data_IF_811623721252
#
_entry.id   IF_811623721252
#
_cell.length_a   1.000
_cell.length_b   1.000
_cell.length_c   1.000
_cell.angle_alpha   90.00
_cell.angle_beta   90.00
_cell.angle_gamma   90.00
#
_symmetry.space_group_name_H-M   'P 1'
#
loop_
_entity.id
_entity.type
_entity.pdbx_description
1 polymer ?
#
# COMPACT_ATOMS: atom_id res chain seq x y z
N UNK A 1 51.07 12.46 27.70
CA UNK A 1 50.57 12.44 28.36
C UNK A 1 49.19 12.08 28.19
N UNK A 2 48.51 10.93 28.83
CA UNK A 2 47.59 9.97 28.28
C UNK A 2 46.48 10.69 28.81
N UNK A 3 45.21 11.09 28.11
CA UNK A 3 43.80 11.53 28.55
C UNK A 3 43.08 10.01 28.27
N UNK A 4 43.21 8.95 29.52
CA UNK A 4 42.63 7.86 29.48
C UNK A 4 41.26 8.08 29.33
N UNK A 5 40.59 7.95 27.95
CA UNK A 5 39.32 8.21 27.90
C UNK A 5 38.54 7.33 28.51
N UNK A 6 37.55 7.71 29.31
CA UNK A 6 36.71 6.71 30.91
C UNK A 6 36.03 6.08 30.22
N UNK A 7 36.03 4.69 30.63
CA UNK A 7 35.47 3.71 29.95
C UNK A 7 33.72 3.69 30.26
N UNK A 8 32.97 3.82 29.35
CA UNK A 8 31.55 4.45 29.44
C UNK A 8 31.24 3.11 30.34
N UNK A 9 30.48 3.56 31.52
CA UNK A 9 29.57 2.52 32.79
C UNK A 9 28.37 2.83 31.92
N UNK A 10 28.12 1.24 32.32
CA UNK A 10 26.19 0.85 31.86
C UNK A 10 25.52 1.85 32.33
N UNK A 11 25.60 2.57 32.65
CA UNK A 11 24.92 4.03 33.20
C UNK A 11 24.31 4.70 32.14
N UNK A 12 25.57 5.28 31.31
CA UNK A 12 25.81 6.04 30.12
C UNK A 12 24.78 5.51 28.73
N UNK A 13 24.76 4.20 28.53
CA UNK A 13 23.59 3.79 28.11
C UNK A 13 22.45 4.26 28.09
N UNK A 14 22.06 4.20 29.69
CA UNK A 14 20.70 4.12 30.08
C UNK A 14 20.03 5.46 30.02
N UNK A 15 20.56 6.61 29.58
CA UNK A 15 20.34 7.98 29.27
C UNK A 15 19.59 8.43 28.08
N UNK A 16 20.51 7.85 26.79
CA UNK A 16 19.97 7.69 25.46
C UNK A 16 18.97 7.03 25.37
N UNK A 17 17.55 7.91 24.80
CA UNK A 17 16.41 7.55 24.29
C UNK A 17 16.62 6.58 23.16
N UNK A 18 17.22 5.07 23.18
CA UNK A 18 17.14 4.24 22.59
C UNK A 18 16.15 4.71 21.06
N UNK A 19 16.43 4.93 20.01
CA UNK A 19 15.74 4.81 19.11
C UNK A 19 15.32 3.97 18.63
N UNK A 20 14.17 4.04 19.16
CA UNK A 20 12.97 2.84 18.29
C UNK A 20 12.18 3.18 17.17
N UNK A 21 11.84 2.19 16.38
CA UNK A 21 11.26 2.20 15.11
C UNK A 21 10.06 1.60 15.25
N UNK A 22 8.61 1.74 15.26
CA UNK A 22 7.85 1.01 14.79
C UNK A 22 7.14 0.70 13.58
N UNK A 23 6.74 -0.53 13.45
CA UNK A 23 6.36 -0.83 11.92
C UNK A 23 5.09 -1.59 12.18
N UNK A 24 4.36 -1.26 11.22
CA UNK A 24 2.49 -2.36 11.39
C UNK A 24 3.01 -2.15 10.32
N UNK A 25 2.38 -3.68 9.58
CA UNK A 25 1.56 -3.86 8.36
C UNK A 25 0.29 -3.54 7.94
N UNK A 26 -0.24 -3.54 6.88
CA UNK A 26 -1.63 -2.97 6.48
C UNK A 26 -1.97 -4.15 5.63
N UNK A 27 -3.33 -4.37 6.18
CA UNK A 27 -4.03 -5.33 5.47
C UNK A 27 -4.39 -4.72 4.11
N UNK A 28 -4.62 -6.13 2.52
CA UNK A 28 -5.05 -5.40 1.51
C UNK A 28 -5.77 -4.52 1.24
N UNK A 29 -7.03 -4.75 2.29
CA UNK A 29 -7.81 -3.91 2.03
C UNK A 29 -7.87 -2.41 2.42
N UNK A 30 -6.61 -2.01 2.81
CA UNK A 30 -6.43 -0.28 2.94
C UNK A 30 -6.49 -0.09 1.74
N UNK A 31 -6.42 -0.67 0.59
CA UNK A 31 -5.89 -0.31 -0.82
C UNK A 31 -7.49 -0.01 -1.92
N UNK A 32 -8.54 -0.17 -1.14
CA UNK A 32 -9.95 0.17 -1.72
C UNK A 32 -10.33 1.39 -1.18
N UNK A 33 -9.36 2.13 -0.39
CA UNK A 33 -9.41 3.72 -0.48
C UNK A 33 -9.62 4.78 -1.91
N UNK A 34 -9.41 4.41 -2.55
CA UNK A 34 -9.69 4.92 -4.25
C UNK A 34 -11.10 4.80 -4.36
N UNK A 35 -11.73 3.80 -4.38
CA UNK A 35 -12.95 3.39 -4.42
C UNK A 35 -13.93 4.39 -3.54
N UNK A 36 -13.34 4.13 -1.87
CA UNK A 36 -13.83 4.96 -1.54
C UNK A 36 -14.06 6.43 -1.41
N UNK A 37 -12.99 7.21 -2.26
CA UNK A 37 -13.19 8.03 -2.19
C UNK A 37 -14.26 8.48 -3.48
N UNK A 38 -13.93 7.74 -4.93
CA UNK A 38 -14.57 8.10 -5.74
C UNK A 38 -16.28 7.74 -5.71
N UNK A 39 -16.40 6.79 -4.60
CA UNK A 39 -17.81 6.71 -4.19
C UNK A 39 -18.74 7.89 -3.71
N UNK A 40 -17.66 8.06 -2.70
CA UNK A 40 -18.31 9.81 -1.91
C UNK A 40 -18.49 10.71 -2.59
N UNK A 41 -17.62 10.90 -3.76
CA UNK A 41 -17.64 11.98 -4.79
C UNK A 41 -18.51 12.00 -5.54
N UNK A 42 -18.70 10.71 -5.93
CA UNK A 42 -20.01 10.32 -6.68
C UNK A 42 -21.49 10.91 -5.92
N UNK A 43 -21.48 9.91 -4.94
CA UNK A 43 -22.49 10.35 -3.90
C UNK A 43 -22.79 11.97 -3.75
N UNK A 44 -21.89 12.85 -3.62
CA UNK A 44 -22.06 14.16 -3.37
C UNK A 44 -22.13 14.91 -5.19
N UNK A 45 -21.35 14.94 -5.47
CA UNK A 45 -21.76 15.03 -6.77
C UNK A 45 -23.74 14.50 -7.60
N UNK A 46 -24.41 13.56 -7.15
CA UNK A 46 -25.49 13.03 -7.58
C UNK A 46 -26.44 13.87 -6.39
N UNK A 47 -26.16 14.18 -5.14
CA UNK A 47 -26.87 14.74 -4.07
C UNK A 47 -27.23 16.26 -4.90
N UNK A 48 -26.24 16.77 -5.30
CA UNK A 48 -25.82 18.37 -4.93
C UNK A 48 -26.68 18.56 -6.09
N UNK A 49 -26.82 17.90 -7.74
CA UNK A 49 -26.66 18.24 -9.05
C UNK A 49 -27.82 16.74 -9.63
N UNK A 50 -28.72 16.50 -9.17
CA UNK A 50 -29.62 15.16 -9.45
C UNK A 50 -30.05 15.55 -10.81
N UNK A 51 -29.24 15.69 -12.05
CA UNK A 51 -29.97 15.59 -12.91
C UNK A 51 -29.33 13.99 -14.15
N UNK A 52 -30.40 13.32 -14.97
CA UNK A 52 -30.33 12.07 -15.52
C UNK A 52 -28.40 11.95 -15.97
N UNK A 53 -28.20 12.73 -16.88
CA UNK A 53 -26.92 12.87 -16.85
C UNK A 53 -25.58 13.23 -15.83
N UNK A 54 -25.90 13.13 -15.08
CA UNK A 54 -24.52 13.29 -13.95
C UNK A 54 -24.94 12.23 -13.23
N UNK A 55 -26.20 11.76 -12.83
CA UNK A 55 -26.58 10.36 -12.22
C UNK A 55 -26.02 8.93 -13.07
N UNK A 56 -25.72 9.70 -14.26
CA UNK A 56 -25.43 8.14 -15.60
C UNK A 56 -23.78 8.32 -15.53
N UNK A 57 -23.93 9.40 -15.54
CA UNK A 57 -22.03 9.87 -14.99
C UNK A 57 -21.36 9.63 -13.89
N UNK A 58 -22.07 9.84 -13.23
CA UNK A 58 -21.66 9.19 -11.70
C UNK A 58 -20.97 7.47 -11.77
N UNK A 59 -22.53 6.94 -11.85
CA UNK A 59 -22.23 5.15 -11.85
C UNK A 59 -21.00 4.97 -12.86
N UNK A 60 -21.35 5.53 -13.88
CA UNK A 60 -20.17 5.00 -14.94
C UNK A 60 -18.84 5.00 -14.51
N UNK A 61 -18.14 6.10 -14.07
CA UNK A 61 -17.31 6.75 -13.11
C UNK A 61 -17.25 5.50 -12.05
N UNK A 62 -17.84 5.79 -11.16
CA UNK A 62 -18.00 4.25 -10.13
C UNK A 62 -18.09 3.05 -10.33
N UNK A 63 -18.36 2.48 -11.36
CA UNK A 63 -18.07 1.43 -11.83
C UNK A 63 -16.59 1.08 -12.93
N UNK A 64 -16.22 2.10 -13.44
CA UNK A 64 -14.68 2.33 -14.06
C UNK A 64 -14.08 1.98 -12.57
N UNK A 65 -14.20 2.62 -11.68
CA UNK A 65 -13.18 2.68 -10.61
C UNK A 65 -13.13 1.49 -9.56
N UNK A 66 -14.12 0.97 -9.84
CA UNK A 66 -14.49 -0.48 -9.09
C UNK A 66 -13.94 -1.51 -9.44
N UNK A 67 -13.69 -1.72 -10.93
CA UNK A 67 -13.58 -2.65 -12.04
C UNK A 67 -12.22 -2.34 -11.75
N UNK A 68 -11.22 -1.21 -12.51
CA UNK A 68 -10.10 -0.86 -11.91
C UNK A 68 -9.38 -1.16 -10.77
N UNK A 69 -10.13 -0.80 -9.24
CA UNK A 69 -9.39 -1.43 -7.86
C UNK A 69 -9.80 -3.00 -7.85
N UNK A 70 -10.59 -3.67 -8.42
CA UNK A 70 -10.45 -5.51 -7.96
C UNK A 70 -9.48 -5.88 -9.50
N UNK A 71 -9.47 -5.08 -10.39
CA UNK A 71 -7.99 -5.54 -11.34
C UNK A 71 -7.00 -5.34 -10.29
N UNK A 72 -6.57 -4.11 -9.58
CA UNK A 72 -5.28 -4.16 -8.87
C UNK A 72 -4.98 -5.16 -8.29
N UNK A 73 -6.49 -5.26 -7.10
CA UNK A 73 -6.13 -6.40 -5.82
C UNK A 73 -6.37 -7.77 -6.35
N UNK A 74 -6.55 -8.15 -7.55
CA UNK A 74 -6.93 -9.61 -7.88
C UNK A 74 -5.21 -9.79 -8.25
N UNK A 75 -4.47 -8.95 -9.05
CA UNK A 75 -3.27 -9.23 -9.71
C UNK A 75 -2.45 -8.98 -8.85
N UNK A 76 -1.44 -9.27 -8.27
CA UNK A 76 -0.45 -8.79 -7.83
C UNK A 76 0.78 -8.79 -9.48
N UNK A 77 0.75 -7.25 -9.53
CA UNK A 77 1.14 -6.65 -10.53
C UNK A 77 2.94 -6.30 -10.45
N UNK A 78 4.17 -7.14 -10.02
CA UNK A 78 5.57 -7.35 -10.13
C UNK A 78 5.50 -5.66 -11.21
N UNK A 79 6.97 -5.20 -10.76
CA UNK A 79 7.41 -4.09 -11.65
C UNK A 79 7.53 -4.22 -13.46
N UNK A 80 8.01 -5.06 -14.09
CA UNK A 80 7.51 -5.23 -15.18
C UNK A 80 6.78 -5.67 -15.85
N UNK A 81 5.99 -6.47 -15.60
CA UNK A 81 4.47 -6.99 -15.63
C UNK A 81 3.52 -5.65 -15.70
N UNK A 82 3.63 -5.27 -14.84
CA UNK A 82 2.62 -3.74 -15.07
C UNK A 82 2.86 -2.45 -16.03
N UNK A 83 4.44 -3.01 -16.32
CA UNK A 83 4.65 -1.96 -17.33
C UNK A 83 4.49 -2.04 -18.52
N UNK A 84 4.42 -4.24 -19.02
CA UNK A 84 4.40 -4.51 -20.38
C UNK A 84 2.49 -4.19 -20.36
N UNK A 85 1.89 -4.31 -19.21
CA UNK A 85 0.50 -4.41 -19.71
C UNK A 85 0.18 -3.01 -19.88
N UNK A 86 0.67 -1.91 -19.09
CA UNK A 86 -0.12 -0.61 -20.19
C UNK A 86 0.42 -0.23 -21.24
N UNK A 87 1.63 -0.45 -21.72
CA UNK A 87 2.39 -0.66 -22.88
C UNK A 87 1.30 -1.56 -23.97
N UNK A 88 0.80 -2.66 -23.37
CA UNK A 88 0.17 -3.70 -24.45
C UNK A 88 -1.30 -3.29 -24.67
N UNK A 89 -2.06 -2.51 -23.49
CA UNK A 89 -3.17 -2.01 -23.21
C UNK A 89 -3.01 -0.99 -24.36
N UNK A 90 -2.55 0.19 -24.29
CA UNK A 90 -2.12 1.55 -25.21
C UNK A 90 -1.62 1.31 -26.54
N UNK A 91 -0.90 0.08 -26.94
CA UNK A 91 -0.61 -0.50 -28.18
C UNK A 91 -1.67 -1.49 -28.97
N UNK A 92 -2.95 -2.19 -28.05
CA UNK A 92 -3.69 -2.24 -28.51
C UNK A 92 -4.96 -1.62 -28.67
N UNK A 93 -5.39 -0.41 -28.13
CA UNK A 93 -6.05 0.65 -28.38
C UNK A 93 -5.48 1.25 -29.71
N UNK A 94 -4.04 1.75 -29.46
CA UNK A 94 -3.70 2.05 -31.02
C UNK A 94 -3.86 1.22 -32.02
N UNK A 95 -3.41 0.14 -31.94
CA UNK A 95 -3.97 -0.74 -33.23
C UNK A 95 -4.82 -1.20 -33.75
N UNK A 96 -6.33 -0.78 -32.85
CA UNK A 96 -7.66 -1.18 -33.22
C UNK A 96 -7.68 -0.04 -33.58
N UNK A 97 -7.59 1.16 -33.63
CA UNK A 97 -7.61 2.78 -33.99
C UNK A 97 -6.90 3.28 -35.23
N UNK A 98 -6.00 2.31 -35.36
CA UNK A 98 -5.35 2.21 -36.83
C UNK A 98 -6.14 1.71 -37.77
N UNK A 99 -6.60 0.60 -37.52
CA UNK A 99 -7.11 -0.55 -38.10
C UNK A 99 -8.70 0.05 -38.10
N UNK A 100 -9.32 0.95 -37.60
CA UNK A 100 -10.70 1.51 -38.03
C UNK A 100 -9.80 3.10 -39.27
N UNK A 101 -8.99 3.69 -38.56
CA UNK A 101 -8.35 4.93 -40.03
C UNK A 101 -8.42 3.83 -41.53
N UNK A 102 -7.20 2.41 -41.42
CA UNK A 102 -6.56 2.33 -42.65
C UNK A 102 -7.73 1.18 -43.17
N UNK A 103 -8.19 0.34 -42.65
CA UNK A 103 -9.17 -0.94 -43.04
C UNK A 103 -10.80 -0.56 -43.28
N UNK A 104 -11.17 0.80 -42.51
CA UNK A 104 -12.55 0.85 -42.43
C UNK A 104 -13.35 -0.43 -41.35
N UNK A 105 -12.26 -1.35 -40.47
CA UNK A 105 -13.28 -1.89 -39.66
C UNK A 105 -13.78 -0.93 -38.39
N UNK A 106 -14.70 -0.66 -37.95
CA UNK A 106 -15.89 0.03 -37.75
C UNK A 106 -15.44 -0.68 -36.00
N UNK A 107 -14.57 -1.07 -35.24
CA UNK A 107 -14.53 -1.53 -34.05
C UNK A 107 -14.88 -1.31 -32.89
N UNK A 108 -13.81 0.23 -33.29
CA UNK A 108 -13.85 1.13 -32.07
C UNK A 108 -15.19 1.74 -31.66
N UNK A 109 -15.97 2.43 -33.10
CA UNK A 109 -17.07 2.85 -32.75
C UNK A 109 -18.66 1.93 -32.47
N UNK A 110 -18.23 0.30 -32.72
CA UNK A 110 -18.73 -0.39 -32.00
C UNK A 110 -19.58 -0.46 -30.61
N UNK A 111 -17.99 -0.74 -30.12
CA UNK A 111 -17.39 -1.04 -28.68
C UNK A 111 -18.38 0.42 -27.67
N UNK A 112 -17.84 2.07 -28.49
CA UNK A 112 -18.22 3.17 -27.77
C UNK A 112 -20.29 3.15 -28.03
N UNK A 113 -20.37 2.71 -28.74
CA UNK A 113 -21.93 2.69 -28.72
C UNK A 113 -22.91 1.69 -28.06
N UNK A 114 -22.04 0.69 -27.84
CA UNK A 114 -22.64 -0.54 -26.86
C UNK A 114 -22.63 -0.31 -25.60
N UNK A 115 -21.27 0.72 -25.26
CA UNK A 115 -21.31 1.12 -24.00
C UNK A 115 -21.85 2.34 -23.75
N UNK A 116 -22.40 3.40 -24.22
CA UNK A 116 -23.55 4.07 -24.54
C UNK A 116 -24.79 3.76 -24.49
N UNK A 117 -25.15 2.90 -24.94
CA UNK A 117 -26.58 2.54 -25.26
C UNK A 117 -26.96 1.62 -24.29
N UNK A 118 -25.87 0.52 -23.92
CA UNK A 118 -26.75 -0.27 -23.10
C UNK A 118 -26.09 0.26 -21.15
N UNK A 119 -24.68 0.55 -21.21
CA UNK A 119 -23.98 0.60 -20.09
C UNK A 119 -24.58 2.11 -19.52
N UNK A 120 -24.27 3.40 -20.32
CA UNK A 120 -24.54 4.55 -19.75
C UNK A 120 -25.58 4.89 -19.60
N UNK A 121 -26.51 4.78 -20.40
CA UNK A 121 -28.14 5.08 -20.66
C UNK A 121 -28.94 4.26 -19.39
N UNK A 122 -28.77 3.69 -18.54
CA UNK A 122 -29.30 2.64 -18.22
C UNK A 122 -28.61 2.70 -16.35
N UNK A 123 -27.47 3.21 -16.19
CA UNK A 123 -26.35 3.33 -15.32
C UNK A 123 -27.05 4.10 -14.30
N UNK A 124 -27.79 4.36 -13.48
CA UNK A 124 -28.50 4.86 -12.43
C UNK A 124 -28.93 4.77 -11.20
N UNK A 125 -27.58 5.56 -10.37
CA UNK A 125 -27.57 4.88 -8.64
C UNK A 125 -28.24 6.02 -8.30
N UNK A 126 -28.55 5.34 -6.81
CA UNK A 126 -29.69 6.49 -5.79
C UNK A 126 -27.91 7.11 -5.45
N UNK A 127 -28.01 8.61 -4.65
CA UNK A 127 -27.10 9.21 -3.75
C UNK A 127 -26.97 7.97 -2.81
N UNK A 128 -27.77 7.74 -1.96
CA UNK A 128 -27.69 6.57 -1.15
C UNK A 128 -27.09 5.67 -0.73
N UNK A 129 -27.03 5.05 -2.02
CA UNK A 129 -26.11 3.97 -2.52
C UNK A 129 -24.61 4.12 -2.42
N UNK A 130 -24.33 5.43 -3.32
CA UNK A 130 -22.88 5.62 -3.02
C UNK A 130 -22.33 6.06 -1.27
N UNK A 131 -23.40 6.41 -0.39
CA UNK A 131 -22.63 6.67 0.88
C UNK A 131 -22.78 5.14 1.31
N UNK A 132 -23.98 4.62 1.09
CA UNK A 132 -23.54 3.07 1.69
C UNK A 132 -22.48 2.36 1.82
N UNK A 133 -22.35 2.62 0.17
CA UNK A 133 -20.61 2.19 -0.22
C UNK A 133 -19.96 2.35 0.80
N UNK A 134 -19.60 4.11 0.46
CA UNK A 134 -18.22 4.58 1.09
C UNK A 134 -18.98 4.55 2.64
N UNK A 135 -19.69 4.13 3.56
CA UNK A 135 -19.22 3.94 4.84
C UNK A 135 -19.42 2.46 5.41
N UNK A 136 -19.63 1.44 3.94
CA UNK A 136 -19.25 -0.03 4.09
C UNK A 136 -17.47 -0.28 4.08
N UNK A 137 -17.14 0.49 2.95
CA UNK A 137 -15.57 0.78 2.59
C UNK A 137 -14.94 1.58 3.71
N UNK A 138 -15.53 2.48 4.31
CA UNK A 138 -14.39 2.92 5.66
C UNK A 138 -14.22 2.68 6.83
N UNK A 139 -15.50 1.45 7.40
CA UNK A 139 -15.75 0.53 8.14
C UNK A 139 -14.60 -0.14 8.10
N UNK A 140 -14.49 -1.30 7.04
CA UNK A 140 -13.68 -2.25 6.63
C UNK A 140 -12.39 -1.66 6.57
N UNK A 141 -12.11 -0.34 6.15
CA UNK A 141 -10.52 -0.09 6.27
C UNK A 141 -9.84 0.41 7.32
N UNK A 142 -11.17 1.02 8.28
CA UNK A 142 -10.94 1.33 9.70
C UNK A 142 -10.53 0.21 10.60
N UNK A 143 -11.30 -0.61 10.57
CA UNK A 143 -10.92 -2.37 11.63
C UNK A 143 -10.28 -2.73 10.89
N UNK A 144 -9.61 -2.85 9.63
CA UNK A 144 -8.36 -3.21 9.27
C UNK A 144 -7.11 -2.65 9.53
N UNK A 145 -7.12 -1.15 9.79
CA UNK A 145 -5.97 -0.79 10.34
C UNK A 145 -5.98 -0.85 12.02
N UNK A 146 -7.05 -0.53 12.36
CA UNK A 146 -6.64 -0.73 13.58
C UNK A 146 -6.56 -1.97 14.42
N UNK A 147 -7.44 -3.27 13.90
CA UNK A 147 -6.84 -4.77 14.09
C UNK A 147 -5.54 -4.53 14.23
N UNK A 148 -4.75 -4.27 13.07
CA UNK A 148 -3.44 -4.71 12.70
C UNK A 148 -2.28 -3.70 13.63
N UNK A 149 -2.83 -2.21 14.05
CA UNK A 149 -2.52 -1.68 15.11
C UNK A 149 -2.24 -2.27 16.61
N UNK A 150 -3.72 -2.58 16.74
CA UNK A 150 -3.63 -3.17 17.90
C UNK A 150 -3.09 -4.59 18.25
N UNK A 151 -3.16 -5.70 17.12
CA UNK A 151 -2.40 -6.65 17.06
C UNK A 151 -1.21 -6.84 16.98
N UNK A 152 -0.71 -6.29 16.12
CA UNK A 152 0.70 -6.47 15.19
C UNK A 152 1.23 -5.51 14.92
N UNK A 153 2.10 -5.59 16.11
CA UNK A 153 3.06 -4.18 16.04
C UNK A 153 4.60 -5.11 16.04
N UNK A 154 5.62 -4.49 15.26
CA UNK A 154 6.97 -4.94 15.55
C UNK A 154 7.77 -3.27 15.47
N UNK A 155 8.45 -3.90 17.03
CA UNK A 155 9.20 -2.38 17.07
C UNK A 155 10.85 -3.05 17.09
N UNK A 156 11.53 -2.11 16.38
CA UNK A 156 12.50 -2.32 16.44
C UNK A 156 14.16 -1.49 16.81
N UNK A 157 14.53 -2.47 17.99
CA UNK A 157 15.24 -1.61 18.92
C UNK A 157 16.75 -1.98 18.36
N UNK A 158 18.04 -1.06 18.74
CA UNK A 158 19.38 -1.47 18.45
C UNK A 158 19.93 -2.74 18.19
N UNK A 159 19.76 -3.49 19.73
CA UNK A 159 19.86 -5.05 19.56
C UNK A 159 19.14 -6.08 20.13
N UNK A 160 17.38 -5.75 19.68
CA UNK A 160 16.47 -6.75 19.36
C UNK A 160 15.25 -5.99 18.65
N UNK A 161 14.99 -7.33 17.97
CA UNK A 161 13.75 -7.06 17.23
C UNK A 161 12.62 -7.56 18.19
N UNK A 162 11.85 -6.94 18.58
CA UNK A 162 10.52 -7.01 19.11
C UNK A 162 9.44 -7.23 18.67
N UNK A 163 8.81 -8.30 18.58
CA UNK A 163 7.44 -8.54 17.77
C UNK A 163 6.21 -8.76 18.53
N UNK A 164 5.13 -7.75 18.72
CA UNK A 164 4.55 -8.04 20.00
C UNK A 164 2.87 -9.01 18.93
N UNK A 165 2.74 -9.57 19.36
CA UNK A 165 1.84 -10.59 18.55
C UNK A 165 0.28 -10.58 20.02
N UNK A 166 -0.86 -10.63 19.06
CA UNK A 166 -1.82 -10.62 19.67
C UNK A 166 -2.28 -9.75 21.09
N UNK A 167 -3.94 -10.07 21.49
CA UNK A 167 -4.21 -8.96 22.57
C UNK A 167 -3.51 -8.98 24.13
N UNK A 168 -3.13 -10.52 24.08
CA UNK A 168 -2.70 -10.96 25.08
C UNK A 168 -1.09 -10.76 25.44
N UNK A 169 -0.49 -10.22 24.24
CA UNK A 169 0.76 -9.59 24.20
C UNK A 169 2.20 -10.88 24.52
N UNK A 170 2.04 -11.51 23.56
CA UNK A 170 2.96 -12.98 23.42
C UNK A 170 3.99 -11.78 22.73
N UNK A 171 4.98 -11.89 23.17
CA UNK A 171 6.19 -10.66 23.25
C UNK A 171 7.38 -11.84 22.86
N UNK A 172 7.70 -12.05 21.46
CA UNK A 172 8.21 -12.68 20.87
C UNK A 172 10.13 -11.48 20.59
N UNK A 173 11.02 -11.56 21.48
CA UNK A 173 12.22 -11.14 21.10
C UNK A 173 13.33 -11.90 20.30
N UNK A 174 13.81 -11.30 19.02
CA UNK A 174 15.10 -11.65 18.53
C UNK A 174 16.33 -11.11 18.80
N UNK A 175 17.08 -12.08 19.22
CA UNK A 175 18.66 -10.87 19.48
C UNK A 175 18.97 -10.67 17.96
N UNK A 176 19.79 -9.44 17.84
CA UNK A 176 20.39 -8.94 16.81
C UNK A 176 21.53 -8.76 16.73
N UNK A 177 22.83 -9.38 15.76
CA UNK A 177 23.74 -9.46 16.33
C UNK A 177 24.85 -8.39 14.53
N UNK A 178 24.24 -8.76 13.58
CA UNK A 178 24.31 -8.10 12.42
C UNK A 178 23.15 -8.19 11.86
N UNK A 179 22.40 -6.57 11.52
CA UNK A 179 21.05 -6.76 11.26
C UNK A 179 21.78 -6.68 9.72
N UNK A 180 20.70 -7.23 8.41
CA UNK A 180 20.49 -6.56 7.33
C UNK A 180 19.01 -6.57 6.57
N UNK A 181 19.16 -5.58 5.87
CA UNK A 181 17.44 -4.94 5.81
C UNK A 181 17.50 -4.84 4.49
N UNK A 182 17.08 -5.46 3.82
CA UNK A 182 16.32 -5.62 2.09
C UNK A 182 14.81 -5.09 1.98
N UNK A 183 14.78 -4.59 1.08
CA UNK A 183 13.51 -4.23 0.49
C UNK A 183 13.15 -4.68 -0.63
N UNK A 184 12.33 -5.28 -0.79
CA UNK A 184 11.24 -5.49 -2.19
C UNK A 184 10.20 -4.89 -2.66
N UNK A 185 9.90 -4.58 -3.73
CA UNK A 185 8.56 -4.15 -4.27
C UNK A 185 7.75 -4.83 -4.86
N UNK A 186 7.49 -5.66 -4.48
CA UNK A 186 6.84 -7.07 -5.17
C UNK A 186 5.37 -6.56 -6.35
N UNK A 187 4.88 -5.65 -5.35
CA UNK A 187 3.62 -4.79 -6.18
C UNK A 187 4.07 -3.86 -6.33
N UNK A 188 3.49 -3.07 -7.54
CA UNK A 188 4.14 -1.61 -8.50
C UNK A 188 2.75 -0.75 -8.03
N UNK A 189 1.68 -1.27 -8.09
CA UNK A 189 0.22 -0.42 -7.67
C UNK A 189 0.26 -0.30 -6.09
N UNK A 190 0.23 -1.58 -4.72
CA UNK A 190 0.49 -1.03 -3.47
C UNK A 190 1.27 -0.04 -3.39
N UNK A 191 2.37 -0.16 -3.93
CA UNK A 191 3.98 1.11 -3.78
C UNK A 191 3.35 2.60 -4.50
N UNK A 192 2.92 2.56 -5.39
CA UNK A 192 2.53 3.81 -6.13
C UNK A 192 1.00 3.79 -4.92
N UNK A 193 0.43 3.83 -4.91
CA UNK A 193 -0.87 4.33 -3.83
C UNK A 193 -0.32 4.24 -2.33
N UNK A 194 0.39 3.55 -1.39
CA UNK A 194 0.74 3.79 -0.29
C UNK A 194 1.83 4.22 0.40
N UNK A 195 2.82 4.03 -0.96
CA UNK A 195 4.14 3.65 -0.66
C UNK A 195 4.84 2.95 0.25
N UNK A 196 4.05 1.39 -0.13
CA UNK A 196 4.30 0.34 1.15
C UNK A 196 5.21 -0.36 -0.35
N UNK A 197 5.42 -1.61 0.52
CA UNK A 197 6.15 -2.72 0.37
C UNK A 197 6.76 -3.78 0.99
N UNK A 198 7.40 -4.67 1.21
CA UNK A 198 7.87 -5.50 1.64
C UNK A 198 9.20 -5.48 2.17
N UNK A 199 9.84 -5.41 3.89
CA UNK A 199 10.71 -5.46 4.36
C UNK A 199 11.51 -6.89 4.66
N UNK A 200 12.20 -6.69 4.53
CA UNK A 200 12.92 -8.48 4.83
C UNK A 200 14.32 -7.71 5.93
N UNK A 201 14.15 -8.62 6.89
CA UNK A 201 14.75 -8.74 8.16
C UNK A 201 16.01 -9.87 8.21
N UNK A 202 16.83 -9.42 8.33
CA UNK A 202 18.29 -10.84 8.36
C UNK A 202 18.56 -10.79 9.79
N UNK A 203 18.57 -10.74 11.47
CA UNK A 203 19.34 -10.85 12.11
C UNK A 203 20.60 -11.30 12.15
N UNK A 204 20.80 -12.33 11.40
CA UNK A 204 22.14 -12.98 11.92
C UNK A 204 22.18 -14.43 11.01
N UNK A 205 23.70 -14.89 10.45
CA UNK A 205 23.80 -16.11 10.06
C UNK A 205 23.05 -16.91 10.46
N UNK A 206 22.49 -17.71 9.83
CA UNK A 206 21.39 -19.04 10.36
C UNK A 206 19.93 -18.81 11.14
N UNK A 207 19.58 -17.75 10.69
CA UNK A 207 18.38 -17.16 11.66
C UNK A 207 17.49 -17.00 10.13
N UNK A 208 16.34 -17.38 10.48
CA UNK A 208 15.09 -17.44 9.36
C UNK A 208 14.90 -15.76 9.09
N UNK A 209 14.87 -15.68 8.01
CA UNK A 209 14.54 -14.04 7.88
C UNK A 209 13.16 -13.86 7.97
N UNK A 210 12.92 -12.52 8.62
CA UNK A 210 11.55 -12.00 9.06
C UNK A 210 10.97 -10.99 7.73
N UNK A 211 9.88 -11.63 7.46
CA UNK A 211 9.51 -10.61 6.12
C UNK A 211 7.79 -10.20 6.75
N UNK A 212 8.51 -9.03 6.20
CA UNK A 212 7.15 -7.88 6.79
C UNK A 212 6.70 -7.56 5.36
N UNK A 213 5.26 -8.48 5.00
CA UNK A 213 4.64 -7.91 3.79
C UNK A 213 4.16 -5.96 4.36
N UNK A 214 3.54 -5.39 3.26
CA UNK A 214 2.75 -4.35 2.97
C UNK A 214 2.61 -3.25 3.64
N UNK A 215 3.89 -2.39 4.52
CA UNK A 215 4.48 -1.65 5.26
C UNK A 215 4.53 -0.42 4.99
N UNK A 216 3.06 0.65 4.87
CA UNK A 216 3.12 1.38 4.58
C UNK A 216 4.21 2.87 4.46
N UNK A 217 4.75 3.82 3.94
CA UNK A 217 5.70 4.34 3.74
C UNK A 217 7.28 4.01 3.91
N UNK A 218 7.49 2.60 3.54
CA UNK A 218 8.43 2.26 3.32
C UNK A 218 9.88 2.70 3.38
N UNK A 219 10.20 3.63 2.43
CA UNK A 219 11.73 4.69 2.06
C UNK A 219 11.53 5.70 3.62
N UNK A 220 10.55 6.02 4.49
CA UNK A 220 10.92 6.70 5.37
C UNK A 220 11.33 5.90 6.46
N UNK A 221 10.64 4.66 6.59
CA UNK A 221 11.10 3.61 7.79
C UNK A 221 12.49 2.62 7.84
N UNK A 222 12.52 2.54 6.36
CA UNK A 222 14.10 1.91 6.00
C UNK A 222 15.04 3.06 6.31
N UNK A 223 14.57 4.46 6.04
CA UNK A 223 16.13 4.95 6.54
C UNK A 223 16.24 5.35 7.84
N UNK A 224 15.37 4.98 8.80
CA UNK A 224 15.42 5.48 9.85
C UNK A 224 15.72 4.08 10.60
N UNK A 225 15.36 3.13 10.11
CA UNK A 225 16.23 2.11 10.44
C UNK A 225 17.52 1.57 10.12
N UNK A 226 18.11 2.01 9.23
CA UNK A 226 19.10 2.24 8.41
C UNK A 226 20.12 2.43 9.50
N UNK A 227 19.52 4.53 10.00
CA UNK A 227 20.47 5.40 10.81
C UNK A 227 20.52 4.62 12.30
N UNK A 228 19.48 3.75 12.39
CA UNK A 228 20.06 3.17 13.83
C UNK A 228 20.90 1.89 13.84
N UNK A 229 20.84 1.89 13.17
CA UNK A 229 21.82 0.35 12.82
C UNK A 229 23.12 0.92 12.49
N UNK A 230 23.40 2.20 11.83
CA UNK A 230 24.48 2.69 11.86
C UNK A 230 24.97 3.20 12.86
N UNK A 231 24.56 3.65 13.59
CA UNK A 231 25.18 4.11 14.82
C UNK A 231 25.48 3.21 15.73
N UNK A 232 25.31 1.93 15.38
CA UNK A 232 25.64 1.34 16.67
C UNK A 232 26.96 0.47 15.79
N UNK A 233 26.61 0.16 14.67
CA UNK A 233 28.47 -0.44 13.94
C UNK A 233 29.22 0.57 14.45
N UNK A 234 29.06 1.97 14.68
CA UNK A 234 30.08 2.83 15.23
C UNK A 234 30.38 2.77 16.71
N UNK A 235 29.33 2.68 17.14
CA UNK A 235 29.78 2.14 18.78
C UNK A 235 30.76 0.95 19.13
N UNK A 236 30.36 0.31 18.35
CA UNK A 236 30.70 -1.38 18.39
C UNK A 236 32.47 -1.60 17.53
N UNK A 237 32.97 -0.55 17.30
CA UNK A 237 34.37 -0.24 16.18
C UNK A 237 35.12 0.51 16.63
N UNK A 238 34.72 1.05 18.09
CA UNK A 238 35.66 1.54 19.38
C UNK A 238 36.16 0.63 20.19
#
# INVERSE_FOLDING_TARGET
MTETGKPLTPADVTKGKLEKCTIVSYPKIVFFYPLLFASLVCGIVVQTSPTPENMSMAGSIFIFCFLFNMLVISFDFPGVRALVLVFGILAFFLGLNLLDIKAGIRIMPFITDFYKDFVHKNLSCSAVFYYCISAILFIMIACGILGNWLWDRWTIEPNRLVHRKGLLGELKEYPVIDLQIDKRIEDVFEHVLLLSGTLIFQPGPGVTPITLENVPNINRKEKKIQNIVRKLAVTRGE
#
